data_IF_099371384965
#
_entry.id   IF_099371384965
#
_cell.length_a   1.000
_cell.length_b   1.000
_cell.length_c   1.000
_cell.angle_alpha   90.00
_cell.angle_beta   90.00
_cell.angle_gamma   90.00
#
_symmetry.space_group_name_H-M   'P 1'
#
loop_
_entity.id
_entity.type
_entity.pdbx_description
1 polymer ?
#
# COMPACT_ATOMS: atom_id res chain seq x y z
N UNK A 1 -9.08 -14.91 -6.10
CA UNK A 1 -8.18 -13.82 -5.75
C UNK A 1 -8.13 -12.79 -6.42
N UNK A 2 -8.00 -11.45 -5.91
CA UNK A 2 -7.92 -10.54 -6.87
C UNK A 2 -6.52 -10.09 -7.39
N UNK A 3 -6.44 -8.45 -8.12
CA UNK A 3 -4.90 -7.98 -8.29
C UNK A 3 -3.87 -7.62 -7.51
N UNK A 4 -5.01 -7.31 -6.03
CA UNK A 4 -5.05 -6.66 -5.08
C UNK A 4 -4.46 -7.21 -3.76
N UNK A 5 -4.03 -8.30 -4.15
CA UNK A 5 -3.84 -9.12 -2.70
C UNK A 5 -5.15 -9.87 -1.95
N UNK A 6 -6.07 -9.81 -2.55
CA UNK A 6 -7.59 -9.71 -1.55
C UNK A 6 -8.22 -11.28 -1.95
N UNK A 7 -8.85 -11.79 -1.13
CA UNK A 7 -9.55 -13.15 -1.58
C UNK A 7 -11.09 -12.21 -1.85
N UNK A 8 -11.88 -12.89 -2.29
CA UNK A 8 -13.25 -13.06 -2.75
C UNK A 8 -13.89 -14.24 -2.86
N UNK A 9 -14.62 -13.91 -1.60
CA UNK A 9 -16.09 -15.06 -1.37
C UNK A 9 -17.32 -14.89 -2.21
N UNK A 10 -17.44 -16.35 -3.33
CA UNK A 10 -18.17 -15.75 -4.18
C UNK A 10 -19.08 -17.11 -3.96
N UNK A 11 -20.34 -17.03 -4.98
CA UNK A 11 -21.09 -18.25 -4.57
C UNK A 11 -21.94 -18.38 -2.98
N UNK A 12 -22.36 -17.30 -2.43
CA UNK A 12 -22.39 -17.14 -0.94
C UNK A 12 -24.33 -16.57 -1.04
N UNK A 13 -25.05 -18.21 -0.53
CA UNK A 13 -26.47 -17.83 -0.44
C UNK A 13 -26.52 -17.21 0.71
N UNK A 14 -27.94 -16.71 0.49
CA UNK A 14 -28.41 -15.51 2.30
C UNK A 14 -28.52 -16.54 3.27
N UNK A 15 -28.57 -17.83 3.49
CA UNK A 15 -28.48 -18.26 4.35
C UNK A 15 -27.21 -18.95 5.13
N UNK A 16 -26.13 -18.72 4.10
CA UNK A 16 -24.44 -19.11 4.42
C UNK A 16 -24.20 -17.48 5.43
N UNK A 17 -24.41 -16.30 4.90
CA UNK A 17 -23.98 -15.28 5.68
C UNK A 17 -23.54 -15.18 6.84
N UNK A 18 -24.85 -15.79 8.04
CA UNK A 18 -24.76 -15.49 9.34
C UNK A 18 -23.49 -16.59 9.58
N UNK A 19 -23.28 -17.22 9.22
CA UNK A 19 -22.22 -18.65 9.11
C UNK A 19 -21.18 -18.12 9.39
N UNK A 20 -20.93 -17.71 7.83
CA UNK A 20 -19.42 -17.03 7.25
C UNK A 20 -18.91 -15.58 8.16
N UNK A 21 -20.10 -15.36 8.41
CA UNK A 21 -19.88 -13.64 9.64
C UNK A 21 -19.41 -14.32 10.78
N UNK A 22 -19.76 -15.01 11.24
CA UNK A 22 -19.62 -15.46 12.75
C UNK A 22 -18.61 -16.21 12.83
N UNK A 23 -17.86 -17.17 11.17
CA UNK A 23 -16.30 -17.85 11.64
C UNK A 23 -15.11 -16.38 10.91
N UNK A 24 -15.75 -16.17 10.04
CA UNK A 24 -14.64 -14.27 10.43
C UNK A 24 -14.70 -13.85 11.41
N UNK A 25 -15.18 -13.34 12.23
CA UNK A 25 -15.38 -13.20 13.55
C UNK A 25 -14.00 -14.04 14.78
N UNK A 26 -15.25 -15.08 14.50
CA UNK A 26 -13.76 -16.19 15.18
C UNK A 26 -12.39 -15.67 14.94
N UNK A 27 -11.75 -15.51 13.72
CA UNK A 27 -10.64 -15.94 13.20
C UNK A 27 -9.72 -14.50 13.17
N UNK A 28 -10.42 -13.53 13.78
CA UNK A 28 -10.08 -12.30 13.60
C UNK A 28 -10.09 -11.60 12.86
N UNK A 29 -10.76 -11.64 11.24
CA UNK A 29 -10.99 -11.50 10.28
C UNK A 29 -12.36 -10.13 9.75
N UNK A 30 -13.20 -10.06 10.58
CA UNK A 30 -14.69 -9.39 10.29
C UNK A 30 -14.20 -7.98 9.75
N UNK A 31 -13.01 -7.54 10.39
CA UNK A 31 -12.71 -6.16 9.57
C UNK A 31 -12.05 -5.92 8.50
N UNK A 32 -11.73 -7.33 7.77
CA UNK A 32 -11.61 -7.24 6.35
C UNK A 32 -12.63 -7.14 5.57
N UNK A 33 -14.17 -7.46 5.88
CA UNK A 33 -15.09 -7.13 5.48
C UNK A 33 -15.38 -4.99 5.15
N UNK A 34 -14.79 -4.63 5.91
CA UNK A 34 -14.78 -3.04 6.14
C UNK A 34 -13.79 -2.53 6.26
N UNK A 35 -12.89 -2.68 5.51
CA UNK A 35 -11.46 -2.00 5.91
C UNK A 35 -11.14 -0.47 6.00
N UNK A 36 -10.57 0.13 6.63
CA UNK A 36 -9.82 1.26 6.57
C UNK A 36 -9.83 1.76 4.81
N UNK A 37 -10.45 2.87 5.09
CA UNK A 37 -10.01 3.76 3.13
C UNK A 37 -9.02 3.88 2.75
N UNK A 38 -7.76 4.05 3.82
CA UNK A 38 -6.59 4.18 3.53
C UNK A 38 -5.80 3.22 3.27
N UNK A 39 -5.83 1.99 3.92
CA UNK A 39 -5.48 0.78 3.61
C UNK A 39 -5.77 -0.02 2.61
N UNK A 40 -7.04 0.02 2.06
CA UNK A 40 -8.08 -1.06 0.42
C UNK A 40 -6.97 -0.47 -0.15
N UNK A 41 -6.64 1.14 0.22
CA UNK A 41 -5.63 2.07 -1.49
C UNK A 41 -4.59 1.70 -1.57
N UNK A 42 -3.67 0.73 -0.41
CA UNK A 42 -2.31 0.10 -0.05
C UNK A 42 -2.17 -1.06 -0.70
N UNK A 43 -0.72 -1.14 -1.32
CA UNK A 43 0.10 -2.38 -2.31
C UNK A 43 1.51 -2.58 -1.80
N UNK A 44 2.34 -3.44 -0.81
CA UNK A 44 3.18 -3.56 -1.41
C UNK A 44 3.54 -5.55 -1.38
N UNK A 45 5.43 -5.19 -2.12
CA UNK A 45 5.33 -6.87 -2.39
C UNK A 45 6.23 -7.54 -0.97
N UNK A 46 7.02 -8.57 -0.65
CA UNK A 46 7.02 -9.40 0.07
C UNK A 46 8.34 -8.71 0.47
N UNK A 47 9.03 -8.17 -0.26
CA UNK A 47 10.72 -8.03 -0.15
C UNK A 47 11.11 -8.38 0.97
N UNK A 48 11.63 -8.27 2.17
CA UNK A 48 12.47 -9.66 2.96
C UNK A 48 11.32 -10.37 3.86
N UNK A 49 11.84 -11.30 4.57
CA UNK A 49 13.19 -11.89 3.88
C UNK A 49 13.06 -13.09 2.78
N UNK A 50 12.31 -12.90 2.35
CA UNK A 50 12.11 -14.21 1.31
C UNK A 50 12.62 -13.80 -0.11
N UNK A 51 12.41 -12.61 -0.18
CA UNK A 51 12.83 -11.69 -1.90
C UNK A 51 14.66 -11.79 -1.42
N UNK A 52 15.32 -12.12 -2.36
CA UNK A 52 16.85 -12.13 -2.07
C UNK A 52 17.34 -10.89 -3.09
N UNK A 53 16.41 -10.12 -3.73
CA UNK A 53 16.72 -8.95 -4.50
C UNK A 53 16.05 -7.35 -3.53
N UNK A 54 15.51 -8.07 -2.27
CA UNK A 54 15.30 -6.80 -1.76
C UNK A 54 16.55 -5.90 -0.84
N UNK A 55 16.14 -4.90 -1.12
CA UNK A 55 16.93 -3.76 -0.72
C UNK A 55 16.48 -2.81 0.79
N UNK A 56 15.57 -2.90 0.54
CA UNK A 56 14.61 -2.75 1.82
C UNK A 56 13.48 -3.18 2.58
N UNK A 57 12.54 -3.22 3.62
CA UNK A 57 11.23 -4.34 3.80
C UNK A 57 10.08 -3.05 3.13
N UNK A 58 9.02 -4.30 3.14
CA UNK A 58 7.86 -3.84 1.85
C UNK A 58 6.44 -3.93 3.12
N UNK A 59 6.43 -5.73 3.12
CA UNK A 59 5.57 -6.11 3.44
C UNK A 59 4.72 -5.72 4.93
N UNK A 60 6.30 -6.29 5.55
CA UNK A 60 6.32 -5.80 6.79
C UNK A 60 6.05 -4.45 7.20
N UNK A 61 6.87 -3.63 6.95
CA UNK A 61 6.92 -1.86 6.80
C UNK A 61 5.44 -1.44 7.02
N UNK A 62 4.57 -2.05 6.17
CA UNK A 62 2.88 -1.35 6.34
C UNK A 62 2.37 -0.82 7.01
N UNK A 63 2.59 -1.19 8.39
CA UNK A 63 1.67 -0.49 9.48
C UNK A 63 1.97 0.65 10.05
N UNK A 64 3.71 1.20 9.71
CA UNK A 64 3.67 2.75 9.60
C UNK A 64 3.71 3.65 8.32
N UNK A 65 4.18 3.59 7.34
CA UNK A 65 3.26 4.80 6.23
C UNK A 65 1.54 4.49 6.50
N UNK A 66 1.01 3.59 6.78
CA UNK A 66 -0.28 3.59 6.83
C UNK A 66 -0.66 4.65 8.12
N UNK A 67 -0.05 4.32 8.91
CA UNK A 67 0.09 5.49 10.08
C UNK A 67 -0.03 6.94 9.78
N UNK A 68 1.54 7.07 9.31
CA UNK A 68 2.36 8.45 8.70
C UNK A 68 0.95 8.90 7.85
N UNK A 69 -0.17 8.06 7.42
CA UNK A 69 -0.47 8.47 5.86
C UNK A 69 -1.50 9.19 6.54
N UNK A 70 -2.28 8.55 7.23
CA UNK A 70 -3.29 9.13 8.11
C UNK A 70 -3.61 10.12 8.99
N UNK A 71 -1.96 10.13 9.25
CA UNK A 71 -2.00 11.65 10.28
C UNK A 71 -2.15 12.74 9.59
N UNK A 72 -1.15 12.67 8.20
CA UNK A 72 -0.76 14.03 6.64
C UNK A 72 -2.29 14.22 6.27
N UNK A 73 -3.27 13.21 5.81
CA UNK A 73 -4.36 12.94 5.53
C UNK A 73 -5.08 13.93 6.38
N UNK A 74 -5.03 13.90 7.86
CA UNK A 74 -5.88 14.12 8.59
C UNK A 74 -5.72 15.86 8.76
N UNK A 75 -4.17 16.35 8.80
CA UNK A 75 -3.75 17.48 8.62
C UNK A 75 -4.52 18.29 7.62
N UNK A 76 -4.34 17.79 6.66
CA UNK A 76 -4.38 18.35 5.27
C UNK A 76 -6.53 18.42 4.90
N UNK A 77 -7.03 18.23 5.70
CA UNK A 77 -8.10 17.69 5.40
C UNK A 77 -8.64 16.58 4.74
N UNK A 78 -8.00 16.01 3.98
CA UNK A 78 -7.74 14.86 2.74
C UNK A 78 -8.00 13.28 3.28
N UNK A 79 -8.71 13.07 4.57
CA UNK A 79 -9.49 11.43 5.32
C UNK A 79 -10.14 10.97 4.32
N UNK A 80 -10.97 11.83 3.60
CA UNK A 80 -12.14 10.96 2.86
C UNK A 80 -11.14 10.39 1.62
N UNK A 81 -10.08 11.06 0.92
CA UNK A 81 -9.61 10.70 -0.42
C UNK A 81 -8.94 9.30 -0.14
N UNK A 82 -9.45 8.85 -1.03
CA UNK A 82 -8.45 7.36 -1.31
C UNK A 82 -7.63 7.84 -2.06
N UNK A 83 -6.09 7.72 -1.79
CA UNK A 83 -4.54 7.47 -2.26
C UNK A 83 -4.17 6.24 -2.55
N UNK A 84 -4.03 6.28 -3.82
CA UNK A 84 -3.34 4.79 -3.91
C UNK A 84 -1.59 4.99 -3.68
N UNK A 85 -0.87 4.23 -3.01
CA UNK A 85 0.04 3.92 -2.26
C UNK A 85 0.73 2.20 -2.45
N UNK A 86 1.61 2.67 -2.97
CA UNK A 86 2.44 1.34 -3.17
C UNK A 86 3.73 1.55 -3.34
N UNK A 87 4.26 0.26 -2.41
CA UNK A 87 5.60 -0.03 -1.63
C UNK A 87 6.02 -0.92 -2.06
N UNK A 88 7.47 -0.51 -2.82
CA UNK A 88 8.33 -1.97 -3.15
C UNK A 88 9.60 -2.16 -2.56
N UNK A 89 9.80 -2.99 -2.18
CA UNK A 89 11.68 -3.28 -1.70
C UNK A 89 12.65 -3.28 -2.29
N UNK A 90 12.63 -3.24 -4.13
CA UNK A 90 13.34 -2.67 -4.80
C UNK A 90 12.90 -2.78 -5.84
N UNK A 91 13.60 -2.01 -7.26
CA UNK A 91 12.96 -0.99 -8.19
C UNK A 91 12.70 -1.90 -9.57
N UNK A 92 12.51 -3.63 -9.54
CA UNK A 92 11.59 -4.30 -9.89
C UNK A 92 10.35 -4.29 -10.18
N UNK A 93 9.40 -3.66 -9.25
CA UNK A 93 8.29 -2.94 -9.33
C UNK A 93 6.96 -4.18 -9.24
N UNK A 94 7.28 -5.24 -8.57
CA UNK A 94 6.37 -6.03 -8.04
C UNK A 94 5.18 -5.96 -7.27
N UNK A 95 4.57 -4.27 -6.66
CA UNK A 95 3.91 -4.16 -6.26
C UNK A 95 3.63 -2.69 -7.49
N UNK A 96 3.86 -2.83 -8.51
CA UNK A 96 3.05 -2.00 -9.58
C UNK A 96 3.38 -0.89 -8.87
N UNK A 97 4.05 -0.25 -8.66
CA UNK A 97 4.38 1.00 -7.92
C UNK A 97 4.38 2.56 -9.03
N UNK A 98 4.67 2.24 -10.17
CA UNK A 98 4.88 2.86 -11.49
C UNK A 98 3.63 3.54 -11.66
N UNK A 99 2.23 2.59 -11.21
CA UNK A 99 0.50 2.95 -11.06
C UNK A 99 0.21 3.74 -10.29
N UNK A 100 0.90 3.49 -9.36
CA UNK A 100 0.21 4.79 -8.07
C UNK A 100 0.51 6.17 -8.30
N UNK A 101 -0.33 6.53 -7.69
CA UNK A 101 -0.27 8.23 -7.28
C UNK A 101 1.00 8.44 -6.43
N UNK A 102 1.00 7.58 -5.27
CA UNK A 102 2.18 7.73 -4.57
C UNK A 102 3.14 6.34 -4.32
N UNK A 103 4.19 6.40 -4.73
CA UNK A 103 4.70 5.40 -4.50
C UNK A 103 6.27 5.62 -3.82
N UNK A 104 6.11 4.64 -2.64
CA UNK A 104 7.74 3.96 -2.23
C UNK A 104 8.69 3.15 -2.69
N UNK A 105 9.73 3.23 -3.87
CA UNK A 105 10.35 2.15 -4.16
C UNK A 105 11.73 2.25 -3.49
N UNK A 106 12.32 1.33 -3.24
CA UNK A 106 13.84 1.23 -2.58
C UNK A 106 14.30 1.08 -3.56
N UNK A 107 15.70 1.94 -3.41
CA UNK A 107 16.99 2.14 -4.14
C UNK A 107 18.33 2.57 -3.73
N UNK A 108 19.50 2.28 -4.44
CA UNK A 108 20.83 2.14 -3.76
C UNK A 108 20.88 3.70 -3.86
N UNK A 109 21.41 4.63 -2.83
CA UNK A 109 21.68 5.92 -2.52
C UNK A 109 23.09 6.02 -3.05
N UNK A 110 24.22 4.79 -2.48
CA UNK A 110 25.54 5.00 -2.78
C UNK A 110 25.74 2.86 -2.88
N UNK A 111 26.77 2.71 -2.89
CA UNK A 111 27.40 1.16 -2.84
C UNK A 111 27.17 0.73 -1.66
N UNK A 112 26.68 1.37 -0.74
CA UNK A 112 26.91 0.54 1.06
C UNK A 112 25.37 1.23 1.56
N UNK A 113 24.95 2.20 1.11
CA UNK A 113 23.39 3.26 1.50
C UNK A 113 22.36 2.83 1.05
N UNK A 114 21.07 1.97 1.37
CA UNK A 114 19.51 2.27 0.70
C UNK A 114 18.81 3.02 1.03
N UNK A 115 17.83 3.47 0.61
CA UNK A 115 17.07 4.94 0.80
C UNK A 115 15.76 4.61 0.21
N UNK A 116 14.66 5.08 0.55
CA UNK A 116 13.54 5.45 -0.39
C UNK A 116 13.05 6.49 -1.11
N UNK A 117 13.23 6.09 -2.36
CA UNK A 117 13.04 6.79 -3.35
C UNK A 117 11.15 6.86 -3.93
N UNK A 118 10.83 8.02 -3.75
CA UNK A 118 9.26 8.63 -3.46
C UNK A 118 8.93 9.03 -5.03
N UNK A 119 8.14 8.01 -5.74
CA UNK A 119 7.27 7.85 -7.29
C UNK A 119 6.24 8.86 -6.92
N UNK A 120 6.44 10.22 -7.43
CA UNK A 120 4.41 11.42 -7.36
C UNK A 120 4.08 11.17 -8.39
N UNK A 121 3.08 10.06 -9.23
CA UNK A 121 2.54 9.97 -10.27
C UNK A 121 0.91 11.01 -10.24
N UNK A 122 1.18 12.14 -10.45
CA UNK A 122 -0.46 12.79 -10.73
C UNK A 122 -0.99 12.48 -11.79
N UNK A 123 -2.43 11.63 -11.13
CA UNK A 123 -3.51 11.39 -12.32
C UNK A 123 -4.78 11.92 -12.13
N UNK A 124 -4.16 13.00 -10.95
CA UNK A 124 -5.52 14.41 -11.26
C UNK A 124 -4.95 15.68 -11.91
N UNK A 125 -5.69 15.77 -12.41
CA UNK A 125 -5.28 17.48 -13.36
C UNK A 125 -5.94 18.61 -12.51
N UNK A 126 -6.97 17.82 -11.11
CA UNK A 126 -8.11 18.91 -10.83
C UNK A 126 -6.45 19.10 -9.16
N UNK A 127 -6.33 19.07 -9.14
CA UNK A 127 -5.46 18.64 -7.48
C UNK A 127 -3.86 18.70 -7.76
N UNK A 128 -3.20 18.38 -8.52
CA UNK A 128 -1.63 18.79 -8.64
C UNK A 128 -1.16 18.91 -10.64
N UNK A 129 -0.45 19.45 -10.92
CA UNK A 129 0.10 19.69 -12.28
C UNK A 129 1.24 18.44 -12.49
N UNK A 130 1.18 17.46 -13.31
CA UNK A 130 1.83 16.79 -13.67
C UNK A 130 3.26 17.48 -13.87
N UNK A 131 3.66 16.52 -12.88
CA UNK A 131 5.44 16.86 -12.47
C UNK A 131 5.74 14.96 -11.91
N UNK A 132 6.45 14.26 -13.08
CA UNK A 132 7.15 13.23 -12.21
C UNK A 132 8.21 13.67 -11.68
N UNK A 133 8.41 13.67 -10.36
CA UNK A 133 9.51 14.46 -9.50
C UNK A 133 9.99 12.94 -8.63
N UNK A 134 10.86 12.49 -9.13
CA UNK A 134 11.57 11.47 -8.38
C UNK A 134 12.65 12.34 -7.16
N UNK A 135 11.92 12.30 -6.52
CA UNK A 135 12.98 12.81 -5.12
C UNK A 135 13.00 12.01 -3.59
N UNK A 136 14.51 11.24 -4.10
CA UNK A 136 14.72 10.79 -3.27
C UNK A 136 14.49 11.31 -1.66
N UNK A 137 13.74 10.47 -0.62
CA UNK A 137 13.66 11.28 0.91
C UNK A 137 14.21 10.08 1.92
N UNK A 138 15.41 10.40 2.84
CA UNK A 138 16.02 10.21 3.84
C UNK A 138 14.77 9.53 4.75
N UNK A 139 14.39 8.73 5.01
CA UNK A 139 13.43 8.73 6.04
C UNK A 139 14.30 7.67 7.64
N UNK A 140 15.00 9.04 7.59
CA UNK A 140 15.57 8.72 9.02
C UNK A 140 15.34 9.44 10.23
#
# INVERSE_FOLDING_TARGET
MTTNQNLQLTHVEEHEREQISWRLDDLGLSQRLKPDLQAAHMLSCVAFPTCGLAMAEAERYMSDPLDLFNRLKQQYGLRQVPITLRVTGYPNGCARPYLAEIALTAALRDSTTYTWAAVLTATDSTVCTPATSMKAFSLT
#
